data_IF_448202118035
#
_entry.id   IF_448202118035
#
_cell.length_a   1.000
_cell.length_b   1.000
_cell.length_c   1.000
_cell.angle_alpha   90.00
_cell.angle_beta   90.00
_cell.angle_gamma   90.00
#
_symmetry.space_group_name_H-M   'P 1'
#
loop_
_entity.id
_entity.type
_entity.pdbx_description
1 polymer ?
#
# COMPACT_ATOMS: atom_id res chain seq x y z
N UNK A 1 -9.04 1.32 -22.75
CA UNK A 1 -7.79 0.96 -21.58
C UNK A 1 -9.06 -0.26 -20.88
N UNK A 2 -7.75 -1.09 -20.44
CA UNK A 2 -8.06 -2.41 -19.51
C UNK A 2 -8.78 -2.09 -18.26
N UNK A 3 -9.88 -2.48 -17.35
CA UNK A 3 -10.83 -2.28 -16.64
C UNK A 3 -9.06 -1.68 -15.03
N UNK A 4 -7.94 -2.63 -14.91
CA UNK A 4 -7.17 -2.86 -14.41
C UNK A 4 -6.28 -1.40 -14.69
N UNK A 5 -6.02 -0.64 -15.74
CA UNK A 5 -5.57 0.08 -16.05
C UNK A 5 -5.93 1.46 -15.76
N UNK A 6 -7.28 1.31 -15.91
CA UNK A 6 -8.42 2.46 -15.36
C UNK A 6 -8.43 2.39 -13.88
N UNK A 7 -8.55 1.76 -13.38
CA UNK A 7 -8.61 1.19 -12.09
C UNK A 7 -7.15 1.78 -10.94
N UNK A 8 -6.40 1.70 -11.47
CA UNK A 8 -4.75 1.78 -11.57
C UNK A 8 -4.77 3.57 -11.30
N UNK A 9 -5.30 4.32 -12.25
CA UNK A 9 -4.83 5.71 -12.80
C UNK A 9 -6.14 6.45 -12.05
N UNK A 10 -7.04 5.63 -11.42
CA UNK A 10 -8.62 6.55 -10.66
C UNK A 10 -8.01 6.26 -9.57
N UNK A 11 -6.83 5.50 -8.58
CA UNK A 11 -6.79 5.32 -7.36
C UNK A 11 -5.00 5.80 -7.20
N UNK A 12 -4.38 6.90 -8.45
CA UNK A 12 -3.17 7.47 -8.27
C UNK A 12 -2.83 8.47 -7.31
N UNK A 13 -4.19 9.39 -7.40
CA UNK A 13 -4.39 10.54 -6.13
C UNK A 13 -4.38 10.40 -4.87
N UNK A 14 -4.91 8.84 -4.22
CA UNK A 14 -5.02 8.73 -3.44
C UNK A 14 -3.78 8.44 -3.08
N UNK A 15 -3.15 7.39 -3.61
CA UNK A 15 -1.53 6.77 -3.80
C UNK A 15 -0.48 7.90 -3.46
N UNK A 16 -0.76 8.86 -4.42
CA UNK A 16 0.30 10.29 -3.95
C UNK A 16 -0.23 10.89 -2.73
N UNK A 17 -1.20 11.38 -2.45
CA UNK A 17 -1.63 11.86 -1.23
C UNK A 17 -1.17 11.04 0.00
N UNK A 18 -0.94 9.70 0.57
CA UNK A 18 -0.39 9.11 1.18
C UNK A 18 0.73 9.06 0.90
N UNK A 19 1.62 9.10 0.15
CA UNK A 19 2.79 8.98 0.04
C UNK A 19 3.31 10.61 0.52
N UNK A 20 2.82 11.20 -0.21
CA UNK A 20 3.02 12.87 0.33
C UNK A 20 3.09 13.34 1.91
N UNK A 21 1.63 12.28 2.48
CA UNK A 21 2.00 12.19 4.17
C UNK A 21 2.52 11.78 4.70
N UNK A 22 3.60 10.64 4.18
CA UNK A 22 4.36 9.56 5.02
C UNK A 22 5.44 10.73 4.39
N UNK A 23 5.79 11.15 3.51
CA UNK A 23 7.31 11.48 2.92
C UNK A 23 7.46 12.65 3.29
N UNK A 24 6.69 13.11 3.22
CA UNK A 24 6.39 15.05 3.64
C UNK A 24 6.86 15.85 2.71
N UNK A 25 7.12 15.50 1.40
CA UNK A 25 6.99 15.93 0.45
C UNK A 25 6.15 15.57 -0.74
N UNK A 26 5.65 16.98 -1.60
CA UNK A 26 5.05 16.41 -2.87
C UNK A 26 5.30 15.26 -3.92
N UNK A 27 4.52 14.38 -4.02
CA UNK A 27 5.02 13.04 -4.47
C UNK A 27 3.91 13.23 -5.82
N UNK A 28 4.32 12.88 -6.67
CA UNK A 28 3.73 12.67 -8.37
C UNK A 28 3.91 11.43 -8.71
N UNK A 29 2.47 10.27 -9.48
CA UNK A 29 3.12 9.24 -9.87
C UNK A 29 2.86 9.22 -11.43
N UNK A 30 3.71 8.66 -12.18
CA UNK A 30 3.75 8.65 -13.46
C UNK A 30 3.51 7.41 -14.22
N UNK A 31 2.27 6.77 -14.33
CA UNK A 31 1.96 5.37 -15.43
C UNK A 31 3.03 5.63 -16.76
N UNK A 32 4.28 4.96 -17.11
CA UNK A 32 5.28 5.06 -17.84
C UNK A 32 4.45 3.90 -19.26
N UNK A 33 4.33 2.57 -18.37
CA UNK A 33 3.73 1.66 -19.40
C UNK A 33 2.73 0.42 -18.88
N UNK A 34 1.90 0.07 -19.54
CA UNK A 34 1.03 -0.24 -19.40
C UNK A 34 1.16 -2.23 -20.43
N UNK A 35 1.07 -3.41 -19.76
CA UNK A 35 1.07 -4.19 -20.69
C UNK A 35 0.48 -5.66 -20.08
N UNK A 36 0.34 -6.52 -20.62
CA UNK A 36 0.11 -7.93 -20.51
C UNK A 36 0.71 -8.60 -20.55
N UNK A 37 1.58 -9.65 -19.93
CA UNK A 37 2.70 -9.99 -19.55
C UNK A 37 1.93 -12.06 -19.00
N UNK A 38 2.69 -12.84 -19.61
CA UNK A 38 2.89 -14.04 -19.07
C UNK A 38 3.68 -13.86 -17.34
N UNK A 39 3.08 -15.02 -16.40
CA UNK A 39 4.10 -15.37 -15.49
C UNK A 39 5.48 -15.50 -15.78
N UNK A 40 6.06 -16.46 -16.17
CA UNK A 40 7.28 -16.54 -16.53
C UNK A 40 8.46 -15.13 -16.89
N UNK A 41 7.56 -14.54 -18.35
CA UNK A 41 8.52 -13.68 -18.72
C UNK A 41 7.93 -12.40 -17.64
N UNK A 42 7.42 -12.10 -17.09
CA UNK A 42 7.16 -11.66 -15.71
C UNK A 42 8.24 -11.41 -15.08
N UNK A 43 8.48 -12.64 -14.76
CA UNK A 43 9.60 -13.25 -13.40
C UNK A 43 10.54 -12.55 -13.75
N UNK A 44 10.57 -12.79 -15.63
CA UNK A 44 12.71 -12.45 -15.97
C UNK A 44 12.64 -11.28 -16.12
N UNK A 45 11.96 -10.47 -15.70
CA UNK A 45 11.78 -8.84 -16.08
C UNK A 45 12.28 -8.46 -14.66
N UNK A 46 12.05 -9.06 -13.44
CA UNK A 46 11.91 -8.64 -12.38
C UNK A 46 13.74 -8.89 -11.99
N UNK A 47 14.36 -7.97 -11.60
CA UNK A 47 15.64 -7.82 -10.66
C UNK A 47 15.62 -8.37 -9.74
N UNK A 48 16.36 -8.83 -9.13
CA UNK A 48 16.91 -9.74 -8.00
C UNK A 48 16.24 -8.97 -6.22
N UNK A 49 16.70 -7.20 -6.08
CA UNK A 49 16.54 -6.95 -5.00
C UNK A 49 15.22 -6.00 -5.18
N UNK A 50 14.45 -6.22 -6.31
CA UNK A 50 12.82 -5.65 -5.93
C UNK A 50 12.50 -6.25 -5.03
N UNK A 51 11.34 -5.93 -4.37
CA UNK A 51 10.45 -6.08 -3.40
C UNK A 51 9.26 -6.28 -4.06
N UNK A 52 8.51 -7.51 -3.70
CA UNK A 52 7.33 -8.34 -3.89
C UNK A 52 6.37 -7.57 -2.40
N UNK A 53 5.46 -7.23 -2.97
CA UNK A 53 4.28 -7.04 -1.72
C UNK A 53 3.12 -7.64 -2.51
N UNK A 54 2.79 -8.99 -1.73
CA UNK A 54 1.40 -9.48 -2.54
C UNK A 54 0.48 -9.60 -1.59
N UNK A 55 -0.65 -8.97 -2.00
CA UNK A 55 -1.87 -9.53 -1.64
C UNK A 55 -2.93 -10.14 -2.73
N UNK A 56 -4.26 -10.84 -1.93
CA UNK A 56 -4.93 -11.52 -3.08
C UNK A 56 -6.54 -10.81 -2.67
N UNK A 57 -7.27 -11.06 -3.02
CA UNK A 57 -8.85 -10.74 -3.03
C UNK A 57 -9.39 -11.71 -3.07
N UNK A 58 -9.99 -12.34 -2.06
CA UNK A 58 -11.02 -13.38 -1.87
C UNK A 58 -12.11 -13.67 -2.66
N UNK A 59 -12.49 -13.01 -2.49
CA UNK A 59 -14.06 -12.94 -3.95
C UNK A 59 -13.42 -13.06 -5.36
N UNK A 60 -12.34 -13.02 -5.50
CA UNK A 60 -11.87 -13.14 -7.05
C UNK A 60 -11.08 -14.22 -7.45
N UNK A 61 -9.73 -14.55 -6.58
CA UNK A 61 -8.37 -14.95 -6.22
C UNK A 61 -7.69 -14.14 -6.83
N UNK A 62 -7.68 -12.82 -7.35
CA UNK A 62 -7.05 -11.87 -8.16
C UNK A 62 -5.86 -11.74 -7.12
N UNK A 63 -4.51 -12.06 -7.86
CA UNK A 63 -2.99 -11.46 -7.05
C UNK A 63 -3.30 -9.70 -7.26
N UNK A 64 -2.50 -9.52 -6.49
CA UNK A 64 -2.37 -7.55 -6.33
C UNK A 64 -0.87 -7.53 -6.11
N UNK A 65 0.05 -7.22 -6.78
CA UNK A 65 1.32 -6.90 -6.40
C UNK A 65 1.88 -5.48 -6.52
N UNK A 66 2.24 -5.55 -5.20
CA UNK A 66 2.88 -4.08 -5.66
C UNK A 66 4.73 -3.89 -5.58
N UNK A 67 5.08 -3.34 -6.81
CA UNK A 67 6.76 -4.26 -6.58
C UNK A 67 7.24 -2.56 -6.67
N UNK A 68 8.30 -2.51 -5.67
CA UNK A 68 9.18 -1.50 -5.02
C UNK A 68 10.85 -1.80 -5.54
N UNK A 69 11.77 -1.03 -6.36
CA UNK A 69 13.30 -1.25 -6.32
C UNK A 69 13.41 -0.58 -4.94
N UNK A 70 14.89 -1.08 -4.88
CA UNK A 70 16.17 -0.97 -3.77
C UNK A 70 16.05 -0.09 -3.18
N UNK A 71 15.56 1.21 -4.19
CA UNK A 71 15.64 2.75 -3.59
C UNK A 71 14.68 3.19 -2.80
N UNK A 72 13.92 2.30 -2.80
CA UNK A 72 12.21 2.59 -1.78
C UNK A 72 13.00 2.12 0.22
N UNK A 73 13.72 1.29 -0.08
CA UNK A 73 14.62 0.72 1.26
C UNK A 73 15.33 1.86 2.25
N UNK A 74 16.17 2.35 1.57
CA UNK A 74 16.65 3.55 1.91
C UNK A 74 15.86 4.74 2.18
N UNK A 75 15.47 5.24 1.03
CA UNK A 75 14.48 6.38 1.58
C UNK A 75 13.77 5.84 2.61
N UNK A 76 12.71 4.66 3.04
CA UNK A 76 11.84 4.65 3.87
C UNK A 76 12.32 4.51 5.21
N UNK A 77 13.48 4.08 5.39
CA UNK A 77 14.08 3.87 6.22
C UNK A 77 15.03 4.87 7.07
N UNK A 78 15.34 5.79 5.95
CA UNK A 78 16.06 7.62 6.32
C UNK A 78 14.69 8.09 6.63
N UNK A 79 13.17 8.38 6.40
CA UNK A 79 12.21 9.34 6.58
C UNK A 79 11.93 8.25 7.79
N UNK A 80 11.58 7.02 8.18
CA UNK A 80 10.36 6.57 9.10
C UNK A 80 11.29 6.05 10.13
N UNK A 81 12.13 5.46 10.10
CA UNK A 81 13.23 5.02 11.09
C UNK A 81 14.26 5.72 11.26
N UNK A 82 14.55 7.08 10.52
CA UNK A 82 15.93 7.84 10.76
C UNK A 82 17.54 6.82 10.87
N UNK A 83 17.43 6.26 10.08
CA UNK A 83 18.65 4.84 9.38
C UNK A 83 18.87 5.46 7.93
N UNK A 84 20.13 5.12 7.96
CA UNK A 84 20.79 4.70 6.66
C UNK A 84 20.99 3.02 6.52
N UNK A 85 20.13 2.87 5.79
CA UNK A 85 19.36 1.19 5.71
C UNK A 85 19.04 0.73 4.34
N UNK A 86 19.65 0.19 3.54
CA UNK A 86 19.23 -0.49 2.15
C UNK A 86 18.76 -1.45 2.04
N UNK A 87 19.41 -2.42 2.65
CA UNK A 87 19.38 -3.49 2.48
C UNK A 87 18.03 -4.30 3.08
N UNK A 88 17.47 -5.56 2.75
CA UNK A 88 16.50 -6.38 2.54
C UNK A 88 16.09 -6.81 3.72
N UNK A 89 15.81 -6.99 4.99
CA UNK A 89 16.04 -7.26 6.38
C UNK A 89 14.98 -7.30 7.25
N UNK A 90 14.89 -8.05 8.36
CA UNK A 90 13.67 -7.99 9.40
C UNK A 90 13.15 -6.66 9.64
N UNK A 91 13.77 -5.65 10.04
CA UNK A 91 13.53 -4.23 10.18
C UNK A 91 12.93 -3.74 8.85
N UNK A 92 13.72 -3.52 7.66
CA UNK A 92 13.12 -3.22 6.80
C UNK A 92 11.83 -3.84 6.14
N UNK A 93 11.82 -5.06 6.36
CA UNK A 93 10.64 -5.78 6.16
C UNK A 93 9.36 -5.76 6.96
N UNK A 94 9.35 -5.15 8.16
CA UNK A 94 8.29 -4.73 9.08
C UNK A 94 8.06 -3.70 9.08
N UNK A 95 9.02 -2.37 8.68
CA UNK A 95 9.00 -1.35 8.08
C UNK A 95 7.85 -1.20 6.98
N UNK A 96 8.09 -1.99 5.68
CA UNK A 96 7.79 -2.08 4.92
C UNK A 96 5.98 -2.92 4.73
N UNK A 97 5.91 -3.73 5.68
CA UNK A 97 4.58 -4.36 6.15
C UNK A 97 3.64 -3.60 6.57
N UNK A 98 3.90 -2.46 7.68
CA UNK A 98 3.60 -1.51 8.05
C UNK A 98 3.03 -0.77 7.24
N UNK A 99 4.06 -0.14 6.32
CA UNK A 99 3.48 1.35 5.05
C UNK A 99 2.36 0.79 4.23
N UNK A 100 2.54 -0.65 3.81
CA UNK A 100 1.82 -0.63 2.78
C UNK A 100 0.29 -1.91 3.51
N UNK A 101 0.34 -2.19 5.08
CA UNK A 101 -0.78 -2.52 5.44
C UNK A 101 -1.67 -0.95 5.67
N UNK A 102 -0.87 0.04 6.06
CA UNK A 102 -1.52 1.43 5.81
C UNK A 102 -2.09 2.11 4.85
N UNK A 103 -1.38 1.59 3.85
CA UNK A 103 -1.94 2.53 2.47
C UNK A 103 -3.03 1.77 2.26
N UNK A 104 -2.42 0.23 1.87
CA UNK A 104 -3.82 -0.92 1.52
C UNK A 104 -5.06 -0.79 2.62
N UNK A 105 -5.54 -0.33 3.86
CA UNK A 105 -6.35 0.51 4.62
C UNK A 105 -6.99 1.57 3.97
N UNK A 106 -6.08 2.45 3.84
CA UNK A 106 -6.69 4.01 3.44
C UNK A 106 -7.40 3.68 2.06
N UNK A 107 -6.60 2.56 0.95
CA UNK A 107 -6.84 2.29 -0.48
C UNK A 107 -8.66 1.75 -0.30
N UNK A 108 -8.17 0.89 0.53
CA UNK A 108 -9.71 0.05 0.97
C UNK A 108 -10.83 0.89 1.16
N UNK A 109 -10.54 1.67 2.55
CA UNK A 109 -11.69 2.40 2.84
C UNK A 109 -12.10 3.26 1.10
N UNK A 110 -11.29 3.74 0.42
CA UNK A 110 -11.77 4.91 -0.50
C UNK A 110 -12.52 4.23 -1.75
N UNK A 111 -12.06 2.91 -2.02
CA UNK A 111 -12.67 1.86 -2.51
C UNK A 111 -14.37 1.76 -2.42
N UNK A 112 -14.41 1.36 -1.05
CA UNK A 112 -15.42 1.01 -0.75
C UNK A 112 -16.90 2.10 -0.67
N UNK A 113 -16.27 3.42 -0.38
CA UNK A 113 -16.96 4.73 -0.25
C UNK A 113 -17.60 4.71 -1.99
N UNK A 114 -16.97 4.10 -3.00
CA UNK A 114 -17.15 4.52 -4.67
C UNK A 114 -17.71 3.23 -4.48
N UNK A 115 -18.41 2.39 -3.99
CA UNK A 115 -19.01 0.98 -3.94
C UNK A 115 -18.15 -0.19 -4.38
N UNK A 116 -16.82 -0.30 -4.29
CA UNK A 116 -15.77 -1.36 -4.93
C UNK A 116 -15.38 -2.38 -3.66
N UNK A 117 -15.76 -3.12 -3.31
CA UNK A 117 -15.55 -3.72 -1.76
C UNK A 117 -14.54 -4.95 -2.50
N UNK A 118 -13.67 -4.49 -1.85
CA UNK A 118 -12.26 -5.62 -2.19
C UNK A 118 -12.26 -6.44 -0.23
N UNK A 119 -11.72 -7.87 -0.63
CA UNK A 119 -11.56 -8.73 0.51
C UNK A 119 -10.31 -9.49 0.21
N UNK A 120 -9.49 -8.08 0.85
CA UNK A 120 -8.01 -8.45 0.86
C UNK A 120 -7.34 -9.24 1.92
N UNK A 121 -6.55 -10.42 1.43
CA UNK A 121 -6.16 -11.30 2.27
C UNK A 121 -4.66 -10.31 3.33
N UNK A 122 -4.46 -10.74 4.12
CA UNK A 122 -2.83 -10.42 5.13
C UNK A 122 -1.76 -10.36 4.04
N UNK A 123 -1.36 -9.07 4.12
CA UNK A 123 -0.07 -8.52 2.94
C UNK A 123 0.94 -9.61 3.09
N UNK A 124 1.74 -9.64 2.17
CA UNK A 124 3.15 -10.07 1.86
C UNK A 124 4.07 -10.02 1.75
N UNK A 125 5.69 -9.14 2.48
CA UNK A 125 6.92 -8.99 1.86
C UNK A 125 7.28 -10.02 1.44
N UNK A 126 7.83 -10.40 0.33
CA UNK A 126 8.45 -11.39 -0.52
C UNK A 126 9.47 -11.01 -1.40
N UNK A 127 10.45 -11.77 -1.13
CA UNK A 127 11.86 -12.10 -1.88
C UNK A 127 11.55 -12.32 -3.55
N UNK A 128 11.79 -12.11 -4.59
CA UNK A 128 11.60 -12.70 -5.69
C UNK A 128 11.09 -14.56 -5.63
N UNK A 129 11.99 -14.71 -5.19
CA UNK A 129 11.96 -16.34 -4.96
C UNK A 129 10.69 -16.87 -4.33
N UNK A 130 10.58 -16.30 -3.41
CA UNK A 130 9.43 -16.67 -2.54
C UNK A 130 7.59 -16.12 -3.64
N UNK A 131 8.08 -14.90 -4.12
CA UNK A 131 7.20 -14.78 -5.22
C UNK A 131 6.69 -15.73 -6.41
N UNK A 132 7.79 -16.01 -7.03
CA UNK A 132 7.57 -17.41 -7.45
C UNK A 132 6.56 -18.74 -6.99
N UNK A 133 7.34 -18.75 -6.14
CA UNK A 133 6.48 -19.87 -5.41
C UNK A 133 4.57 -19.95 -5.18
N UNK A 134 3.95 -18.61 -5.24
CA UNK A 134 2.80 -17.78 -4.98
C UNK A 134 2.10 -16.94 -5.84
N UNK A 135 2.72 -17.09 -7.18
CA UNK A 135 2.03 -16.46 -8.01
C UNK A 135 0.85 -17.74 -8.93
N UNK A 136 -0.34 -16.92 -8.64
CA UNK A 136 -1.80 -17.92 -8.52
C UNK A 136 -2.38 -17.80 -10.22
N UNK A 137 -1.37 -16.91 -11.06
CA UNK A 137 -2.03 -16.73 -12.45
C UNK A 137 -0.86 -17.01 -13.10
N UNK A 138 -1.47 -17.24 -14.90
CA UNK A 138 -0.12 -17.33 -15.82
C UNK A 138 -0.31 -16.13 -16.78
N UNK A 139 -1.04 -15.41 -16.31
CA UNK A 139 -1.02 -14.24 -17.29
C UNK A 139 -1.40 -13.00 -16.28
N UNK A 140 -0.34 -12.01 -16.38
CA UNK A 140 -0.72 -10.34 -15.33
C UNK A 140 -0.40 -9.40 -16.14
N UNK A 141 -1.23 -8.70 -15.58
CA UNK A 141 -1.66 -7.04 -16.19
C UNK A 141 -0.35 -6.04 -15.39
N UNK A 142 0.58 -5.23 -15.94
CA UNK A 142 1.52 -4.88 -15.59
C UNK A 142 1.90 -3.49 -15.73
N UNK A 143 1.77 -2.66 -15.01
CA UNK A 143 1.91 -1.74 -14.88
C UNK A 143 3.17 -0.65 -13.96
N UNK A 144 3.91 -0.21 -15.26
CA UNK A 144 5.45 0.92 -14.32
C UNK A 144 4.88 2.34 -14.41
N UNK A 145 5.21 2.21 -12.98
CA UNK A 145 5.09 3.59 -12.63
C UNK A 145 6.75 4.54 -12.15
N UNK A 146 6.92 5.69 -12.64
CA UNK A 146 7.89 6.60 -12.35
C UNK A 146 7.33 7.47 -11.30
N UNK A 147 7.76 7.34 -9.73
CA UNK A 147 7.95 8.27 -8.85
C UNK A 147 8.52 9.30 -8.35
N UNK A 148 8.43 10.75 -8.84
CA UNK A 148 8.64 12.07 -8.46
C UNK A 148 8.53 12.73 -7.12
N UNK A 149 9.96 13.40 -6.41
CA UNK A 149 9.34 13.75 -5.35
C UNK A 149 9.83 12.80 -4.10
N UNK A 150 10.51 11.86 -4.70
CA UNK A 150 11.47 10.96 -3.23
C UNK A 150 12.87 10.96 -3.14
N UNK A 151 13.71 10.77 -4.93
CA UNK A 151 15.27 11.39 -4.38
C UNK A 151 14.97 12.74 -5.56
N UNK A 152 16.46 12.63 -5.97
CA UNK A 152 16.88 13.65 -6.93
C UNK A 152 16.56 13.03 -8.71
N UNK A 153 16.28 11.75 -8.50
CA UNK A 153 16.18 10.94 -9.37
C UNK A 153 14.69 10.12 -9.47
N UNK A 154 13.96 10.49 -10.33
CA UNK A 154 12.81 9.27 -10.37
C UNK A 154 12.99 8.06 -10.10
N UNK A 155 12.26 7.38 -8.91
CA UNK A 155 11.95 6.18 -8.51
C UNK A 155 10.95 5.03 -9.42
N UNK A 156 11.48 3.69 -9.42
CA UNK A 156 10.42 3.14 -10.22
C UNK A 156 9.66 2.10 -8.91
N UNK A 157 8.43 2.12 -9.28
CA UNK A 157 7.16 1.38 -8.77
C UNK A 157 6.39 0.30 -10.22
N UNK A 158 6.19 -0.87 -9.67
CA UNK A 158 4.92 -1.56 -10.60
C UNK A 158 3.90 -1.86 -9.65
N UNK A 159 2.76 -2.05 -10.43
CA UNK A 159 1.48 -2.13 -9.80
C UNK A 159 1.08 -3.45 -10.87
N UNK A 160 1.17 -4.79 -10.16
CA UNK A 160 0.79 -6.20 -10.78
C UNK A 160 -0.51 -6.75 -10.71
N UNK A 161 -0.98 -7.07 -11.14
CA UNK A 161 -2.52 -7.51 -11.26
C UNK A 161 -2.91 -9.30 -12.10
N UNK A 162 -3.10 -10.01 -11.56
CA UNK A 162 -3.27 -11.27 -11.77
C UNK A 162 -4.56 -11.11 -12.96
N UNK A 163 -4.56 -11.80 -14.03
CA UNK A 163 -5.69 -12.05 -14.87
C UNK A 163 -6.38 -13.16 -14.61
N UNK A 164 -7.72 -12.58 -14.09
CA UNK A 164 -8.92 -13.80 -13.33
C UNK A 164 -9.34 -14.98 -14.41
N UNK A 165 -9.31 -14.23 -15.44
CA UNK A 165 -9.74 -15.56 -16.62
C UNK A 165 -8.34 -16.83 -16.96
N UNK A 166 -6.84 -16.14 -16.41
CA UNK A 166 -5.91 -16.70 -16.71
C UNK A 166 -5.28 -17.43 -15.21
N UNK A 167 -6.02 -17.98 -14.47
CA UNK A 167 -5.77 -18.49 -13.04
C UNK A 167 -5.20 -19.71 -13.22
N UNK A 168 -4.06 -20.22 -12.48
CA UNK A 168 -3.35 -21.76 -12.55
C UNK A 168 -4.29 -22.52 -12.10
N UNK A 169 -5.01 -22.93 -12.55
CA UNK A 169 -6.06 -24.12 -12.60
C UNK A 169 -5.23 -25.46 -11.93
N UNK A 170 -5.23 -25.93 -10.45
CA UNK A 170 -4.69 -27.05 -9.71
C UNK A 170 -5.00 -28.01 -10.62
N UNK A 171 -4.14 -28.90 -11.35
CA UNK A 171 -4.84 -30.33 -11.55
C UNK A 171 -5.24 -30.85 -10.52
N UNK A 172 -6.65 -31.28 -10.55
CA UNK A 172 -7.56 -31.99 -9.27
C UNK A 172 -6.55 -33.36 -9.83
N UNK A 173 -5.83 -33.78 -8.75
CA UNK A 173 -4.92 -35.39 -8.81
C UNK A 173 -6.02 -36.09 -9.00
N UNK A 174 -6.54 -36.61 -9.97
CA UNK A 174 -7.92 -37.96 -10.19
C UNK A 174 -8.03 -38.84 -8.88
N UNK A 175 -9.41 -37.90 -8.19
CA UNK A 175 -9.44 -38.97 -6.76
C UNK A 175 -9.87 -40.29 -7.34
N UNK A 176 -8.62 -40.95 -6.74
CA UNK A 176 -8.49 -42.82 -6.91
C UNK A 176 -10.12 -43.08 -6.84
N UNK A 177 -10.95 -43.40 -8.02
CA UNK A 177 -12.26 -44.58 -7.94
C UNK A 177 -11.69 -45.99 -6.76
N UNK A 178 -12.16 -45.52 -5.73
CA UNK A 178 -12.22 -46.63 -5.22
C UNK A 178 -13.10 -47.42 -5.18
N UNK A 179 -13.00 -48.51 -5.89
CA UNK A 179 -13.94 -49.57 -6.49
C UNK A 179 -14.13 -50.51 -5.00
N UNK A 180 -15.34 -49.94 -4.89
CA UNK A 180 -15.76 -50.80 -3.73
C UNK A 180 -16.58 -52.84 -4.41
N UNK A 181 -15.87 -53.43 -3.98
CA UNK A 181 -16.09 -54.72 -4.14
C UNK A 181 -17.58 -55.24 -3.74
N UNK A 182 -18.77 -55.71 -4.34
CA UNK A 182 -19.74 -55.98 -4.33
C UNK A 182 -19.91 -57.05 -2.89
N UNK A 183 -20.70 -56.28 -1.99
CA UNK A 183 -21.21 -57.05 -1.24
C UNK A 183 -22.28 -57.74 -1.34
N UNK A 184 -22.72 -59.25 -0.98
CA UNK A 184 -23.56 -60.02 -1.46
C UNK A 184 -24.69 -59.89 -0.90
N UNK A 185 -26.06 -60.03 -2.05
CA UNK A 185 -27.54 -60.58 -1.60
C UNK A 185 -28.09 -60.21 -0.26
N UNK A 186 -29.35 -59.55 0.04
CA UNK A 186 -30.43 -60.10 0.44
C UNK A 186 -31.88 -59.58 -0.72
N UNK A 187 -32.09 -60.10 -1.25
CA UNK A 187 -33.55 -59.98 -1.85
C UNK A 187 -34.82 -59.71 -1.14
N UNK A 188 -35.74 -58.34 -1.18
CA UNK A 188 -37.60 -58.70 -0.68
C UNK A 188 -37.91 -57.74 -1.95
N UNK A 189 -38.53 -58.21 -2.63
CA UNK A 189 -39.60 -57.45 -3.49
C UNK A 189 -40.58 -56.84 -3.11
N UNK A 190 -41.57 -55.87 -2.96
CA UNK A 190 -43.01 -55.24 -3.03
C UNK A 190 -42.71 -53.99 -2.79
N UNK A 191 -43.57 -52.71 -3.83
CA UNK A 191 -44.64 -53.06 -4.71
C UNK A 191 -45.18 -51.56 -5.70
N UNK A 192 -45.25 -51.82 -6.90
CA UNK A 192 -45.74 -50.89 -7.85
C UNK A 192 -46.09 -49.25 -7.96
N UNK A 193 -46.18 -48.76 -8.80
CA UNK A 193 -47.01 -48.17 -9.19
C UNK A 193 -46.84 -46.19 -8.89
N UNK A 194 -46.97 -45.73 -9.21
CA UNK A 194 -46.98 -44.71 -10.73
C UNK A 194 -47.29 -43.53 -10.85
N UNK A 195 -46.64 -42.94 -11.69
CA UNK A 195 -47.20 -42.10 -13.01
C UNK A 195 -47.38 -40.08 -11.93
N UNK A 196 -46.75 -38.81 -13.10
CA UNK A 196 -47.19 -38.46 -13.58
C UNK A 196 -47.40 -36.63 -12.95
N UNK A 197 -47.05 -35.86 -13.23
CA UNK A 197 -47.59 -34.55 -13.73
C UNK A 197 -47.47 -32.88 -12.59
N UNK A 198 -47.20 -31.97 -13.30
CA UNK A 198 -47.31 -30.48 -13.69
C UNK A 198 -46.76 -29.48 -12.34
N UNK A 199 -46.13 -28.71 -12.83
CA UNK A 199 -47.00 -27.56 -13.25
C UNK A 199 -46.90 -26.16 -12.75
N UNK A 200 -45.88 -25.05 -13.77
CA UNK A 200 -46.26 -23.91 -13.56
C UNK A 200 -45.21 -22.69 -12.26
N UNK A 201 -44.91 -21.58 -12.55
CA UNK A 201 -44.74 -20.48 -13.18
C UNK A 201 -43.78 -19.68 -12.86
N UNK A 202 -43.16 -18.99 -14.28
CA UNK A 202 -42.02 -17.97 -14.34
C UNK A 202 -43.04 -16.83 -14.39
N UNK A 203 -42.16 -15.44 -13.22
CA UNK A 203 -42.40 -14.20 -13.72
C UNK A 203 -41.50 -13.12 -13.95
N UNK A 204 -41.56 -12.96 -15.39
CA UNK A 204 -40.22 -12.12 -15.76
C UNK A 204 -41.03 -10.70 -15.70
N UNK A 205 -40.56 -9.63 -14.22
CA UNK A 205 -40.68 -8.48 -14.66
C UNK A 205 -39.08 -7.71 -15.73
N UNK A 206 -40.35 -7.23 -16.61
CA UNK A 206 -39.45 -5.80 -17.44
C UNK A 206 -39.44 -4.78 -17.12
N UNK A 207 -38.38 -4.28 -17.22
CA UNK A 207 -37.72 -3.22 -16.56
C UNK A 207 -37.73 -1.96 -17.47
N UNK A 208 -38.12 -0.62 -17.05
CA UNK A 208 -38.34 0.14 -17.98
C UNK A 208 -37.58 0.65 -18.72
N UNK A 209 -37.46 1.35 -19.72
CA UNK A 209 -36.73 2.41 -20.47
C UNK A 209 -36.21 3.81 -19.38
N UNK A 210 -35.00 4.41 -19.49
CA UNK A 210 -34.86 5.49 -18.48
C UNK A 210 -34.25 6.52 -19.89
N UNK A 211 -34.84 7.31 -20.09
CA UNK A 211 -34.60 8.41 -21.06
C UNK A 211 -33.73 9.23 -20.12
N UNK A 212 -32.35 9.79 -20.74
CA UNK A 212 -31.50 10.73 -20.31
C UNK A 212 -31.88 12.31 -20.78
N UNK A 213 -31.50 13.13 -20.07
CA UNK A 213 -32.27 14.48 -20.20
C UNK A 213 -30.43 14.98 -20.69
N UNK A 214 -30.91 15.86 -22.24
CA UNK A 214 -29.99 16.39 -22.52
C UNK A 214 -28.87 17.41 -21.99
N UNK A 215 -27.66 17.49 -22.03
CA UNK A 215 -26.51 18.26 -20.97
C UNK A 215 -26.69 19.41 -21.47
N UNK A 216 -26.86 20.53 -21.08
CA UNK A 216 -26.47 22.17 -21.57
C UNK A 216 -25.67 22.90 -20.25
N UNK A 217 -23.94 22.95 -21.35
CA UNK A 217 -23.18 23.64 -20.79
C UNK A 217 -23.59 25.02 -20.33
N UNK A 218 -22.91 25.05 -19.06
CA UNK A 218 -22.16 26.37 -18.78
C UNK A 218 -21.48 26.90 -18.41
N UNK A 219 -19.74 26.70 -18.46
CA UNK A 219 -18.68 27.77 -18.08
C UNK A 219 -19.00 28.74 -17.55
N UNK A 220 -18.11 29.78 -16.38
CA UNK A 220 -17.04 29.49 -16.59
C UNK A 220 -16.32 29.84 -14.86
N UNK A 221 -15.14 28.99 -14.61
CA UNK A 221 -14.21 29.58 -13.71
C UNK A 221 -12.98 27.91 -13.41
N UNK A 222 -11.50 28.23 -13.91
CA UNK A 222 -10.79 27.18 -13.12
C UNK A 222 -11.23 27.57 -11.62
N UNK A 223 -11.62 26.82 -10.96
CA UNK A 223 -11.42 26.58 -9.17
C UNK A 223 -10.78 25.79 -8.80
N UNK A 224 -9.42 25.87 -8.32
CA UNK A 224 -8.94 24.79 -7.86
C UNK A 224 -9.61 23.72 -7.12
N UNK A 225 -9.05 22.62 -7.44
CA UNK A 225 -9.78 21.52 -6.75
C UNK A 225 -10.25 21.25 -5.19
N UNK A 226 -11.81 21.23 -5.36
CA UNK A 226 -12.58 20.96 -3.86
C UNK A 226 -11.24 20.42 -3.26
N UNK A 227 -10.96 21.33 -1.55
CA UNK A 227 -11.52 20.76 -0.28
C UNK A 227 -11.68 19.68 0.32
N UNK A 228 -11.41 18.55 -0.35
CA UNK A 228 -11.95 16.82 -0.23
C UNK A 228 -10.30 16.24 -0.34
N UNK A 229 -9.58 16.59 -0.56
CA UNK A 229 -8.00 16.07 -0.98
C UNK A 229 -7.38 16.09 0.30
N UNK A 230 -7.98 16.97 1.46
CA UNK A 230 -7.17 17.17 2.71
C UNK A 230 -8.30 16.59 3.79
N UNK A 231 -9.43 15.80 3.59
CA UNK A 231 -9.69 14.84 4.84
C UNK A 231 -9.46 13.44 4.87
N UNK A 232 -8.95 12.91 3.74
CA UNK A 232 -8.20 11.30 4.15
C UNK A 232 -6.63 11.54 4.18
N UNK A 233 -6.01 12.47 4.43
CA UNK A 233 -4.94 13.26 4.99
C UNK A 233 -4.77 13.25 6.85
N UNK A 234 -6.01 13.50 7.27
CA UNK A 234 -6.00 13.67 8.28
C UNK A 234 -6.09 12.09 9.87
N UNK A 235 -5.71 10.93 8.51
CA UNK A 235 -6.22 10.11 9.80
C UNK A 235 -4.56 9.27 10.06
N UNK A 236 -3.70 9.72 9.78
CA UNK A 236 -2.14 9.40 9.48
C UNK A 236 -1.66 9.96 10.85
N UNK A 237 -1.83 9.20 12.04
CA UNK A 237 -0.89 9.45 13.57
C UNK A 237 0.55 9.38 13.02
N UNK A 238 1.27 10.79 14.08
CA UNK A 238 3.07 10.23 13.66
C UNK A 238 2.76 10.83 14.90
N UNK A 239 4.41 10.18 15.10
CA UNK A 239 4.93 10.85 16.80
C UNK A 239 5.80 12.00 16.45
N UNK A 240 5.32 12.91 17.03
CA UNK A 240 6.21 14.31 16.80
C UNK A 240 7.04 14.51 18.28
N UNK A 241 8.13 14.73 18.28
CA UNK A 241 8.68 14.76 19.50
C UNK A 241 9.92 16.73 19.22
N UNK A 242 9.97 17.07 20.26
CA UNK A 242 10.39 18.55 19.93
C UNK A 242 12.07 18.59 20.79
N UNK A 243 13.79 18.52 20.47
CA UNK A 243 14.75 18.29 20.76
C UNK A 243 15.04 19.69 21.18
N UNK A 244 15.66 19.92 22.52
CA UNK A 244 16.49 20.71 22.74
C UNK A 244 17.62 20.77 22.10
N UNK A 245 18.02 19.58 22.28
CA UNK A 245 19.38 19.11 21.57
C UNK A 245 19.92 17.94 21.64
N UNK A 246 20.75 17.71 21.75
CA UNK A 246 21.47 16.11 21.07
C UNK A 246 22.71 15.63 20.91
N UNK A 247 23.14 14.86 21.87
CA UNK A 247 24.48 14.77 22.30
C UNK A 247 24.58 12.79 22.52
N UNK A 248 26.08 12.62 22.06
CA UNK A 248 26.51 11.48 22.27
C UNK A 248 27.29 11.27 23.05
N UNK A 249 27.61 10.13 23.86
CA UNK A 249 27.98 9.96 25.55
C UNK A 249 28.95 8.56 25.29
N UNK A 250 30.24 8.05 25.51
CA UNK A 250 29.80 6.39 25.61
C UNK A 250 29.52 6.08 27.01
N UNK A 251 29.51 4.58 26.53
CA UNK A 251 28.49 3.87 27.71
C UNK A 251 28.63 4.13 28.93
N UNK A 252 29.91 4.26 29.40
CA UNK A 252 30.34 4.47 30.75
C UNK A 252 30.15 5.83 31.54
N UNK A 253 30.11 6.53 30.60
CA UNK A 253 29.33 8.01 31.15
C UNK A 253 27.97 8.23 31.40
N UNK A 254 27.33 7.39 30.18
CA UNK A 254 26.23 7.48 30.67
C UNK A 254 25.37 6.43 31.68
N UNK A 255 25.62 5.27 32.29
CA UNK A 255 25.74 4.69 33.58
C UNK A 255 26.64 5.64 34.59
N UNK A 256 27.05 6.60 34.73
CA UNK A 256 27.33 7.64 35.65
C UNK A 256 26.09 8.67 36.22
N UNK A 257 25.33 8.84 34.77
CA UNK A 257 24.69 9.71 34.90
C UNK A 257 23.61 9.56 36.51
N UNK A 258 23.41 10.93 37.18
CA UNK A 258 22.78 10.44 38.31
C UNK A 258 22.14 11.43 38.81
N UNK A 259 20.72 11.75 39.58
CA UNK A 259 20.20 13.08 39.72
C UNK A 259 21.38 14.20 40.02
N UNK A 260 21.18 14.95 39.23
CA UNK A 260 21.29 16.34 39.69
C UNK A 260 22.73 16.43 38.74
N UNK A 261 22.92 15.50 37.73
CA UNK A 261 23.70 15.76 36.58
C UNK A 261 23.74 16.96 35.55
N UNK A 262 24.54 17.57 35.40
CA UNK A 262 24.42 17.99 33.97
C UNK A 262 24.81 17.97 32.47
N UNK A 263 24.32 18.06 31.52
CA UNK A 263 24.74 17.08 30.36
C UNK A 263 24.83 18.80 29.82
N UNK A 264 26.36 19.03 29.33
CA UNK A 264 25.89 20.34 28.46
C UNK A 264 25.84 19.70 26.66
N UNK A 265 24.76 20.64 25.73
CA UNK A 265 24.88 19.85 24.32
C UNK A 265 24.96 20.63 23.53
N UNK A 266 25.65 20.26 22.20
CA UNK A 266 26.02 21.16 21.70
C UNK A 266 25.82 22.58 21.05
N UNK A 267 23.93 22.56 21.36
CA UNK A 267 23.05 23.79 20.34
C UNK A 267 23.50 24.69 22.25
N UNK A 268 23.71 25.58 21.03
CA UNK A 268 23.89 27.29 21.92
C UNK A 268 22.25 27.71 22.13
N UNK A 269 22.06 28.59 23.62
CA UNK A 269 21.00 28.67 24.50
C UNK A 269 20.78 30.23 22.84
N UNK A 270 19.10 29.70 22.69
CA UNK A 270 18.81 30.66 21.72
C UNK A 270 18.57 30.39 20.78
N UNK A 271 19.07 29.52 19.78
CA UNK A 271 18.69 28.61 18.85
C UNK A 271 17.71 28.11 18.96
N UNK A 272 16.73 27.87 17.73
CA UNK A 272 15.66 27.15 16.94
C UNK A 272 15.74 25.66 17.52
N UNK A 273 15.19 24.85 18.62
CA UNK A 273 14.65 23.93 18.63
C UNK A 273 14.39 23.31 17.29
N UNK A 274 15.04 21.52 18.04
CA UNK A 274 14.52 20.76 16.50
C UNK A 274 13.06 20.09 16.51
N UNK A 275 12.30 19.98 15.14
CA UNK A 275 11.13 19.42 15.58
C UNK A 275 11.02 18.12 14.55
N UNK A 276 10.94 16.78 15.49
CA UNK A 276 11.11 15.50 14.55
C UNK A 276 9.95 14.65 14.31
N UNK A 277 9.49 14.18 13.04
CA UNK A 277 9.01 12.88 13.24
C UNK A 277 9.21 11.92 12.98
N UNK A 278 8.83 10.75 13.89
CA UNK A 278 9.50 9.78 13.34
C UNK A 278 10.60 9.24 13.78
N UNK A 279 11.77 10.52 14.59
CA UNK A 279 12.65 10.64 15.09
C UNK A 279 13.59 10.91 13.62
N UNK A 280 12.95 11.94 12.67
CA UNK A 280 13.54 12.71 11.30
C UNK A 280 13.13 14.10 11.97
N UNK A 281 14.23 14.93 11.91
CA UNK A 281 14.32 16.46 11.71
C UNK A 281 13.54 17.15 10.67
N UNK A 282 12.34 17.68 10.78
CA UNK A 282 11.49 17.89 9.82
C UNK A 282 10.94 19.34 9.74
N UNK A 283 11.67 19.90 10.87
CA UNK A 283 11.89 21.34 11.20
C UNK A 283 12.26 21.53 12.09
N UNK A 284 13.12 23.09 12.37
CA UNK A 284 13.26 23.94 13.15
C UNK A 284 12.03 24.95 13.68
N UNK A 285 11.62 25.17 15.50
CA UNK A 285 11.00 26.11 15.90
C UNK A 285 11.90 27.07 16.89
N UNK A 286 10.59 27.67 17.46
CA UNK A 286 10.96 28.64 18.49
C UNK A 286 10.38 27.85 19.54
N UNK A 287 10.68 27.69 20.95
CA UNK A 287 9.94 27.61 22.42
C UNK A 287 9.21 29.22 22.32
N UNK A 288 8.18 28.94 22.69
CA UNK A 288 6.78 29.85 22.95
C UNK A 288 6.09 29.27 24.17
N UNK A 289 5.60 29.91 25.17
CA UNK A 289 4.42 29.58 25.90
C UNK A 289 3.53 30.39 25.59
N UNK A 290 2.46 29.59 26.18
CA UNK A 290 0.99 29.32 25.21
C UNK A 290 0.35 29.33 26.89
N UNK A 291 -0.61 30.30 26.89
CA UNK A 291 -1.60 29.59 28.60
C UNK A 291 -0.75 28.96 29.33
N UNK A 292 0.21 29.29 29.97
CA UNK A 292 1.27 28.41 31.09
C UNK A 292 1.61 27.26 30.27
N UNK A 293 1.35 26.50 28.85
CA UNK A 293 1.85 25.63 28.94
C UNK A 293 3.56 26.12 27.63
N UNK A 294 3.81 24.93 27.47
CA UNK A 294 5.15 24.86 26.37
C UNK A 294 4.67 24.95 24.56
N UNK A 295 4.86 26.04 24.00
CA UNK A 295 4.47 25.07 22.58
C UNK A 295 5.89 25.81 21.75
N UNK A 296 5.65 25.33 20.65
CA UNK A 296 6.82 25.78 19.47
C UNK A 296 6.01 26.39 18.14
N UNK A 297 6.54 27.38 17.94
CA UNK A 297 6.35 27.90 16.68
C UNK A 297 7.13 27.42 15.30
N UNK A 298 6.90 26.75 14.80
CA UNK A 298 7.67 26.38 13.20
C UNK A 298 8.31 27.57 12.85
N UNK A 299 9.51 27.45 12.73
CA UNK A 299 10.41 28.85 11.78
C UNK A 299 10.49 28.59 10.69
N UNK A 300 11.32 27.15 10.40
CA UNK A 300 11.98 26.85 9.04
C UNK A 300 11.02 25.11 9.20
N UNK A 301 10.56 25.19 7.95
CA UNK A 301 10.27 23.39 7.31
C UNK A 301 11.89 23.14 6.91
N UNK A 302 11.75 21.87 6.72
CA UNK A 302 13.13 21.35 6.09
C UNK A 302 12.78 19.96 5.20
N UNK A 303 13.04 20.51 3.62
CA UNK A 303 12.31 19.16 2.77
C UNK A 303 13.19 18.39 2.97
N UNK A 304 12.45 16.44 2.32
CA UNK A 304 13.16 15.75 1.86
C UNK A 304 14.47 15.31 1.00
N UNK A 305 13.74 16.37 -0.17
CA UNK A 305 15.60 16.42 -0.65
C UNK A 305 16.82 17.28 0.19
N UNK A 306 16.36 17.81 0.87
CA UNK A 306 17.41 18.98 2.12
C UNK A 306 17.66 17.23 3.00
N UNK A 307 16.81 16.80 3.42
CA UNK A 307 17.41 15.46 4.35
C UNK A 307 18.49 14.49 3.34
N UNK A 308 17.99 13.99 2.24
CA UNK A 308 18.44 12.73 1.68
C UNK A 308 19.83 13.53 0.92
N UNK A 309 20.01 14.91 0.39
CA UNK A 309 21.27 15.19 0.31
C UNK A 309 22.55 15.34 1.60
N UNK A 310 21.84 15.38 2.79
CA UNK A 310 22.81 15.03 3.72
C UNK A 310 23.52 13.68 4.30
N UNK A 311 22.49 12.70 3.46
CA UNK A 311 23.33 11.37 4.08
C UNK A 311 23.88 10.54 2.48
N UNK A 312 24.56 11.73 1.50
CA UNK A 312 25.29 11.04 0.43
C UNK A 312 26.93 11.81 0.63
#
# INVERSE_FOLDING_TARGET
>A
MNYYQEQLQNNLPEIEKYLTSVLLEETNIEITSFETISSEAFLEKMVKEDIFILTRDENTETDLICILDKDWFAILSSIMLGVDESSFNEVTKDLLMKFSSELSTTLSKKLKEDGQEFDLRELEVLTLKQLEDKLGHTEYFFGMMEVEGLADDKIKAASVFGNPQAQVVAEEEPEEEVEEEPAKDEFTPSDSEELEKAGAKEEVISGRYIEFEDFEQTTPAIKNGDGNSMDLLKDVEMDVSVELGRIELPLGKVLQLSKGSVIELEKLAGEPVDILVNGQRIAHGEVVVVDEHFGVRISNLITTRQRLAKLS
#
